data_IF_959851373440
#
_entry.id   IF_959851373440
#
_cell.length_a   1.000
_cell.length_b   1.000
_cell.length_c   1.000
_cell.angle_alpha   90.00
_cell.angle_beta   90.00
_cell.angle_gamma   90.00
#
_symmetry.space_group_name_H-M   'P 1'
#
loop_
_entity.id
_entity.type
_entity.pdbx_description
1 polymer ?
#
# COMPACT_ATOMS: atom_id res chain seq x y z
N UNK A 1 -22.18 -37.95 5.75
CA UNK A 1 -20.68 -37.72 5.00
C UNK A 1 -20.95 -36.20 4.71
N UNK A 2 -21.34 -35.28 5.67
CA UNK A 2 -20.69 -33.80 5.01
C UNK A 2 -20.24 -33.42 4.38
N UNK A 3 -20.13 -32.55 2.89
CA UNK A 3 -19.86 -32.46 2.19
C UNK A 3 -19.48 -30.67 2.63
N UNK A 4 -18.06 -30.75 2.79
CA UNK A 4 -16.97 -29.57 2.75
C UNK A 4 -17.38 -28.82 1.46
N UNK A 5 -18.44 -28.04 1.07
CA UNK A 5 -18.70 -27.11 0.18
C UNK A 5 -16.75 -26.01 0.21
N UNK A 6 -16.16 -26.58 -0.86
CA UNK A 6 -14.98 -25.82 -1.30
C UNK A 6 -15.61 -24.52 -1.77
N UNK A 7 -15.74 -23.87 -1.11
CA UNK A 7 -16.23 -22.48 -2.37
C UNK A 7 -14.81 -21.60 -2.76
N UNK A 8 -14.64 -21.91 -4.34
CA UNK A 8 -13.24 -21.69 -4.59
C UNK A 8 -13.72 -20.19 -5.02
N UNK A 9 -13.16 -19.31 -4.36
CA UNK A 9 -13.44 -17.97 -3.69
C UNK A 9 -12.41 -17.79 -5.39
N UNK A 10 -13.16 -16.58 -6.16
CA UNK A 10 -12.16 -16.36 -7.54
C UNK A 10 -11.15 -15.40 -6.92
N UNK A 11 -10.03 -15.78 -7.53
CA UNK A 11 -8.88 -14.99 -7.22
C UNK A 11 -8.89 -13.64 -7.76
N UNK A 12 -8.75 -12.58 -6.90
CA UNK A 12 -8.65 -11.08 -7.18
C UNK A 12 -8.37 -10.99 -8.62
N UNK A 13 -9.23 -9.66 -9.39
CA UNK A 13 -8.69 -10.05 -11.04
C UNK A 13 -7.94 -8.36 -11.24
N UNK A 14 -7.90 -7.29 -10.01
CA UNK A 14 -7.50 -6.15 -10.27
C UNK A 14 -8.68 -4.80 -9.60
N UNK A 15 -9.89 -5.57 -10.15
CA UNK A 15 -11.23 -4.44 -9.75
C UNK A 15 -10.70 -3.58 -8.30
N UNK A 16 -11.81 -2.54 -8.28
CA UNK A 16 -11.58 -1.63 -6.99
C UNK A 16 -13.19 -1.61 -6.54
N UNK A 17 -13.53 -1.55 -5.75
CA UNK A 17 -15.05 -1.82 -5.05
C UNK A 17 -14.81 -0.83 -3.77
N UNK A 18 -15.87 -0.20 -3.66
CA UNK A 18 -15.77 0.61 -2.57
C UNK A 18 -16.35 0.37 -1.65
N UNK A 19 -16.13 0.13 -0.21
CA UNK A 19 -16.77 -0.22 1.28
C UNK A 19 -17.91 -0.17 1.35
N UNK A 20 -18.94 -0.82 2.00
CA UNK A 20 -20.02 -0.67 2.38
C UNK A 20 -21.00 -0.63 3.55
N UNK A 21 -19.94 -0.96 4.50
CA UNK A 21 -19.85 -0.78 5.91
C UNK A 21 -18.78 -0.14 6.43
N UNK A 22 -19.11 1.20 7.43
CA UNK A 22 -18.82 1.41 8.50
C UNK A 22 -19.37 3.11 7.62
N UNK A 23 -18.84 4.02 8.86
CA UNK A 23 -18.60 5.78 8.46
C UNK A 23 -17.20 6.09 8.63
N UNK A 24 -16.52 5.43 9.08
CA UNK A 24 -14.51 5.51 8.96
C UNK A 24 -14.93 6.40 10.75
N UNK A 25 -15.80 6.09 11.39
CA UNK A 25 -15.09 7.25 13.33
C UNK A 25 -14.66 5.89 13.51
N UNK A 26 -13.88 6.13 14.88
CA UNK A 26 -13.16 4.83 15.20
C UNK A 26 -14.26 3.93 15.75
N UNK A 27 -15.68 4.33 16.23
CA UNK A 27 -16.26 3.18 16.62
C UNK A 27 -17.07 2.60 15.27
N UNK A 28 -16.82 2.35 14.29
CA UNK A 28 -17.69 2.38 13.17
C UNK A 28 -16.86 2.60 12.21
N UNK A 29 -15.55 1.69 12.09
CA UNK A 29 -14.71 1.84 11.01
C UNK A 29 -14.75 1.39 9.46
N UNK A 30 -14.65 1.72 8.36
CA UNK A 30 -14.47 1.24 6.99
C UNK A 30 -14.31 -0.01 7.08
N UNK A 31 -15.13 -0.62 6.64
CA UNK A 31 -14.53 -2.66 6.96
C UNK A 31 -14.10 -2.60 5.51
N UNK A 32 -12.74 -3.39 5.71
CA UNK A 32 -12.01 -3.87 4.09
C UNK A 32 -12.29 -5.40 4.27
N UNK A 33 -12.80 -6.18 3.89
CA UNK A 33 -14.19 -7.21 3.74
C UNK A 33 -13.43 -8.20 2.27
N UNK A 34 -12.46 -8.03 1.20
CA UNK A 34 -11.70 -8.32 0.49
C UNK A 34 -10.71 -7.61 -0.52
N UNK A 35 -10.20 -8.02 -1.31
CA UNK A 35 -9.01 -7.48 -1.91
C UNK A 35 -9.11 -5.90 -2.96
N UNK A 36 -10.54 -6.09 -3.32
CA UNK A 36 -10.94 -5.17 -4.42
C UNK A 36 -11.41 -3.88 -3.67
N UNK A 37 -11.59 -3.77 -2.57
CA UNK A 37 -12.03 -3.07 -1.51
C UNK A 37 -10.72 -1.93 -0.95
N UNK A 38 -9.64 -3.30 -0.57
CA UNK A 38 -8.03 -2.49 -0.30
C UNK A 38 -7.22 -1.85 -1.70
N UNK A 39 -7.50 -2.15 -2.63
CA UNK A 39 -7.30 -1.13 -4.19
C UNK A 39 -8.24 -0.33 -4.13
N UNK A 40 -9.59 -0.29 -3.77
CA UNK A 40 -10.15 0.92 -3.40
C UNK A 40 -9.56 2.02 -2.81
N UNK A 41 -9.41 1.20 -1.68
CA UNK A 41 -8.12 2.63 -0.91
C UNK A 41 -6.98 3.06 -1.53
N UNK A 42 -6.24 2.46 -2.36
CA UNK A 42 -5.28 2.52 -2.98
C UNK A 42 -5.32 3.55 -3.78
N UNK A 43 -6.65 3.54 -4.69
CA UNK A 43 -7.10 4.26 -5.82
C UNK A 43 -7.38 5.84 -4.80
N UNK A 44 -8.05 5.65 -4.17
CA UNK A 44 -8.67 6.77 -3.34
C UNK A 44 -7.59 7.72 -2.84
N UNK A 45 -6.87 7.29 -1.89
CA UNK A 45 -5.52 8.47 -2.06
C UNK A 45 -4.88 8.65 -2.95
N UNK A 46 -4.39 7.37 -3.97
CA UNK A 46 -3.40 8.34 -4.88
C UNK A 46 -4.27 9.25 -5.42
N UNK A 47 -5.49 9.15 -5.51
CA UNK A 47 -5.90 10.50 -6.14
C UNK A 47 -6.63 12.12 -5.54
N UNK A 48 -5.84 11.53 -4.32
CA UNK A 48 -5.74 12.59 -2.73
C UNK A 48 -6.27 13.17 -1.97
N UNK A 49 -7.51 11.79 -1.81
CA UNK A 49 -7.82 11.55 -0.17
C UNK A 49 -6.99 11.14 0.42
N UNK A 50 -7.29 11.71 1.90
CA UNK A 50 -6.33 11.70 2.72
C UNK A 50 -6.73 10.29 3.87
N UNK A 51 -8.09 10.58 4.49
CA UNK A 51 -9.12 9.93 5.05
C UNK A 51 -8.26 10.28 6.60
N UNK A 52 -8.15 11.94 6.42
CA UNK A 52 -7.68 12.27 8.00
C UNK A 52 -8.77 12.24 8.62
N UNK A 53 -7.97 11.35 10.50
CA UNK A 53 -8.97 11.18 11.32
C UNK A 53 -9.86 10.24 10.67
N UNK A 54 -9.78 9.68 9.74
CA UNK A 54 -10.86 8.08 9.56
C UNK A 54 -10.17 6.40 9.66
N UNK A 55 -10.97 5.68 10.16
CA UNK A 55 -10.70 4.25 10.67
C UNK A 55 -11.02 2.93 9.55
N UNK A 56 -10.01 2.47 9.18
CA UNK A 56 -9.98 1.56 8.14
C UNK A 56 -9.90 -0.16 9.33
N UNK A 57 -10.27 -1.04 8.97
CA UNK A 57 -10.27 -2.30 9.59
C UNK A 57 -10.54 -3.39 8.92
N UNK A 58 -9.47 -4.18 8.36
CA UNK A 58 -9.53 -5.45 7.94
C UNK A 58 -10.56 -6.74 8.86
N UNK A 59 -11.35 -7.21 7.96
CA UNK A 59 -11.70 -7.79 8.73
C UNK A 59 -11.98 -9.44 8.40
N UNK A 60 -10.98 -9.86 6.96
CA UNK A 60 -10.87 -11.17 6.74
C UNK A 60 -9.21 -11.15 6.02
N UNK A 61 -8.65 -12.43 6.14
CA UNK A 61 -7.50 -12.49 5.39
C UNK A 61 -7.13 -11.86 4.17
N UNK A 62 -6.08 -11.54 3.41
CA UNK A 62 -6.74 -10.89 2.17
C UNK A 62 -5.70 -11.82 0.81
N UNK A 63 -5.98 -12.33 0.47
CA UNK A 63 -5.29 -12.97 -1.11
C UNK A 63 -5.21 -12.29 -2.46
N UNK A 64 -4.07 -11.46 -2.77
CA UNK A 64 -3.57 -10.58 -3.54
C UNK A 64 -3.53 -11.33 -4.95
N UNK A 65 -3.61 -13.02 -4.84
CA UNK A 65 -3.47 -13.96 -6.27
C UNK A 65 -2.16 -13.69 -7.15
N UNK A 66 -1.20 -13.14 -6.49
CA UNK A 66 0.13 -12.62 -7.03
C UNK A 66 -0.01 -11.73 -8.03
N UNK A 67 -0.70 -10.56 -7.78
CA UNK A 67 -1.16 -9.73 -8.56
C UNK A 67 0.22 -8.22 -8.27
N UNK A 68 -0.05 -7.73 -8.78
CA UNK A 68 0.79 -6.14 -8.86
C UNK A 68 -0.46 -5.14 -8.27
N UNK A 69 -0.21 -4.33 -7.33
CA UNK A 69 -0.77 -3.25 -7.24
C UNK A 69 0.33 -2.00 -6.67
N UNK A 70 -0.02 -1.23 -7.09
CA UNK A 70 0.93 0.34 -6.50
C UNK A 70 0.85 0.78 -5.45
N UNK A 71 1.38 1.27 -4.85
CA UNK A 71 1.36 1.70 -3.11
C UNK A 71 -0.04 2.30 -2.77
N UNK A 72 -0.21 2.41 -1.79
CA UNK A 72 -1.14 3.56 -1.13
C UNK A 72 -0.46 4.88 -1.14
N UNK A 73 -0.94 5.58 -2.08
CA UNK A 73 -0.23 7.23 -2.23
C UNK A 73 0.75 7.31 -2.66
N UNK A 74 1.25 8.59 -3.03
CA UNK A 74 2.46 8.28 -3.83
C UNK A 74 3.62 9.25 -2.91
N UNK A 75 4.40 9.71 -3.08
CA UNK A 75 5.57 10.88 -2.64
C UNK A 75 6.65 10.47 -4.14
N UNK A 76 6.93 11.71 -4.69
CA UNK A 76 7.83 12.23 -5.44
C UNK A 76 8.75 13.61 -5.11
N UNK A 77 9.77 13.72 -5.71
CA UNK A 77 10.75 14.59 -5.64
C UNK A 77 10.97 14.71 -7.13
N UNK A 78 10.64 15.66 -7.80
CA UNK A 78 10.98 15.96 -9.02
C UNK A 78 11.84 17.34 -9.60
N UNK A 79 12.48 17.60 -10.50
CA UNK A 79 12.87 19.16 -10.94
C UNK A 79 12.45 18.89 -11.90
N UNK A 80 11.65 20.06 -13.02
CA UNK A 80 11.23 19.92 -14.21
C UNK A 80 12.26 21.18 -15.00
N UNK A 81 12.58 21.25 -16.59
CA UNK A 81 13.26 22.33 -17.27
C UNK A 81 12.23 23.83 -16.53
N UNK A 82 11.14 24.03 -16.66
CA UNK A 82 10.48 25.48 -15.97
C UNK A 82 10.65 25.25 -14.89
N UNK A 83 10.67 24.47 -14.22
CA UNK A 83 11.25 24.78 -12.92
C UNK A 83 12.64 24.62 -12.13
N UNK A 84 13.30 24.55 -11.96
CA UNK A 84 14.71 24.18 -11.55
C UNK A 84 14.85 23.68 -9.96
N UNK A 85 13.36 24.08 -9.62
CA UNK A 85 13.14 24.27 -7.72
C UNK A 85 12.68 23.12 -7.67
N UNK A 86 13.56 21.91 -7.02
CA UNK A 86 12.73 20.61 -6.09
C UNK A 86 10.93 20.52 -6.12
N UNK A 87 9.99 20.22 -6.59
CA UNK A 87 8.98 20.00 -6.18
C UNK A 87 8.65 18.83 -5.78
N UNK A 88 8.02 18.68 -4.75
CA UNK A 88 7.61 18.03 -3.78
C UNK A 88 5.99 17.45 -4.07
N UNK A 89 5.72 15.97 -4.46
CA UNK A 89 4.26 16.00 -4.68
C UNK A 89 4.52 14.52 -3.58
N UNK A 90 3.02 14.68 -3.32
CA UNK A 90 2.82 13.68 -2.11
C UNK A 90 1.52 13.53 -2.18
N UNK A 91 0.66 12.26 -2.02
CA UNK A 91 -0.57 12.10 -1.83
C UNK A 91 -0.75 10.93 -0.79
N UNK A 92 -1.19 10.93 0.39
CA UNK A 92 -0.90 10.75 1.69
C UNK A 92 -1.91 9.89 2.37
N UNK A 93 -2.24 8.92 2.85
CA UNK A 93 -3.04 8.40 4.00
C UNK A 93 -2.87 8.90 5.13
N UNK A 94 -3.74 9.09 5.87
CA UNK A 94 -3.71 9.93 7.16
C UNK A 94 -4.55 9.24 8.26
N UNK A 95 -5.00 8.31 7.92
CA UNK A 95 -6.16 7.34 8.85
C UNK A 95 -5.71 6.66 9.67
N UNK A 96 -6.12 5.58 10.02
CA UNK A 96 -5.73 4.71 10.63
C UNK A 96 -6.52 3.27 9.93
N UNK A 97 -4.70 2.42 9.85
CA UNK A 97 -5.63 1.02 9.49
C UNK A 97 -5.29 -0.04 10.52
N UNK A 98 -6.14 -0.47 10.06
CA UNK A 98 -6.48 -1.32 11.46
C UNK A 98 -6.04 -3.13 10.50
N UNK A 99 -5.60 -3.69 11.00
CA UNK A 99 -5.16 -5.19 10.25
C UNK A 99 -5.87 -6.03 11.11
N UNK A 100 -6.67 -5.97 12.10
CA UNK A 100 -7.04 -6.55 12.88
C UNK A 100 -6.56 -8.32 13.25
N UNK A 101 -5.05 -8.22 13.42
CA UNK A 101 -4.58 -9.79 13.21
C UNK A 101 -4.21 -10.40 11.81
N UNK A 102 -4.99 -9.45 10.89
CA UNK A 102 -5.57 -10.11 9.64
C UNK A 102 -3.97 -10.27 8.62
N UNK A 103 -4.21 -11.18 7.76
CA UNK A 103 -2.53 -10.84 7.20
C UNK A 103 -2.91 -10.01 5.08
N UNK A 104 -2.39 -9.71 4.61
CA UNK A 104 -2.36 -9.44 3.64
C UNK A 104 -1.57 -10.45 2.39
N UNK A 105 -1.27 -11.13 1.57
CA UNK A 105 -0.67 -12.25 0.95
C UNK A 105 -0.32 -11.82 -0.17
N UNK A 106 0.71 -12.74 -0.82
CA UNK A 106 0.58 -12.71 -2.63
C UNK A 106 0.53 -11.39 -3.35
N UNK A 107 0.89 -10.71 -2.93
CA UNK A 107 0.84 -8.98 -3.42
C UNK A 107 1.89 -8.68 -3.87
N UNK A 108 2.64 -8.09 -5.30
CA UNK A 108 3.67 -7.03 -5.66
C UNK A 108 3.60 -5.74 -5.61
N UNK A 109 4.39 -5.60 -4.57
CA UNK A 109 3.82 -3.43 -4.53
C UNK A 109 4.95 -3.38 -5.27
N UNK A 110 4.62 -2.11 -6.18
CA UNK A 110 5.01 -1.64 -6.98
C UNK A 110 5.31 0.11 -7.01
N UNK A 111 6.07 1.16 -7.36
CA UNK A 111 5.98 2.04 -7.67
C UNK A 111 4.74 2.48 -8.20
N UNK A 112 4.08 3.98 -7.52
CA UNK A 112 2.91 4.40 -7.82
C UNK A 112 3.44 5.27 -9.42
N UNK A 113 4.90 5.82 -9.69
CA UNK A 113 5.43 6.70 -10.56
C UNK A 113 7.11 6.13 -11.19
N UNK A 114 7.00 5.62 -12.40
CA UNK A 114 8.38 5.47 -12.77
C UNK A 114 9.36 6.36 -13.51
N UNK A 115 8.64 7.72 -13.15
CA UNK A 115 9.44 8.98 -13.35
C UNK A 115 9.76 9.89 -11.86
N UNK A 116 10.06 9.32 -10.98
CA UNK A 116 10.47 9.88 -9.91
C UNK A 116 11.87 10.41 -9.65
N UNK A 117 12.23 10.96 -9.20
CA UNK A 117 14.05 10.72 -8.70
C UNK A 117 13.96 10.55 -7.35
N UNK A 118 12.80 10.58 -6.70
CA UNK A 118 13.00 9.90 -5.28
C UNK A 118 11.74 9.61 -5.43
N UNK A 119 11.32 8.06 -4.85
CA UNK A 119 10.20 7.93 -4.38
C UNK A 119 10.27 6.93 -3.08
N UNK A 120 8.63 6.73 -3.01
CA UNK A 120 8.80 5.76 -1.40
C UNK A 120 7.46 4.56 -2.26
N UNK A 121 8.28 3.58 -1.90
CA UNK A 121 7.85 1.98 -1.88
C UNK A 121 7.28 1.00 -0.73
N UNK A 122 6.31 0.75 -0.72
CA UNK A 122 5.69 0.18 0.24
C UNK A 122 4.34 -0.28 0.67
N UNK A 123 3.45 -0.89 1.36
CA UNK A 123 2.11 -0.95 1.02
C UNK A 123 1.71 0.62 1.40
N UNK A 124 2.25 0.91 2.07
CA UNK A 124 2.58 2.82 1.94
C UNK A 124 3.02 3.41 1.55
N UNK A 125 3.04 4.61 0.77
CA UNK A 125 4.28 4.98 0.06
C UNK A 125 4.86 6.01 0.82
N UNK A 126 4.51 6.69 1.74
CA UNK A 126 4.98 7.42 2.62
C UNK A 126 3.63 7.67 3.76
N UNK A 127 4.53 8.09 4.80
CA UNK A 127 3.32 8.32 6.05
C UNK A 127 3.83 9.67 6.53
N UNK A 128 2.71 10.45 7.14
CA UNK A 128 3.01 11.35 8.43
C UNK A 128 2.52 11.12 9.79
N UNK A 129 2.42 12.13 10.24
CA UNK A 129 2.37 11.83 11.69
C UNK A 129 0.98 11.21 12.33
N UNK A 130 0.23 11.66 11.25
CA UNK A 130 -1.64 11.29 11.72
C UNK A 130 -1.64 9.89 10.80
N UNK A 131 -0.64 9.27 10.11
CA UNK A 131 -1.19 7.73 9.80
C UNK A 131 -0.65 7.28 11.24
N UNK A 132 -1.51 5.79 11.16
CA UNK A 132 -1.82 5.02 11.55
C UNK A 132 -1.75 3.49 11.32
N UNK A 133 -0.96 2.58 11.58
CA UNK A 133 -0.86 0.96 10.49
C UNK A 133 -0.66 0.46 11.82
N UNK A 134 -1.80 -0.81 12.43
CA UNK A 134 -1.72 -1.36 13.13
C UNK A 134 -2.16 -2.94 13.01
N UNK A 135 -1.42 -3.64 13.63
CA UNK A 135 -2.11 -5.09 13.95
C UNK A 135 -2.22 -6.31 12.63
N UNK A 136 -1.07 -5.57 11.46
CA UNK A 136 -1.43 -6.38 10.02
C UNK A 136 0.40 -6.55 10.04
N UNK A 137 -0.24 -7.99 9.48
CA UNK A 137 0.84 -8.72 8.72
C UNK A 137 0.79 -8.95 7.21
N UNK A 138 2.10 -8.38 6.53
CA UNK A 138 2.39 -8.97 5.28
C UNK A 138 2.65 -10.48 5.37
N UNK A 139 2.47 -10.68 4.35
CA UNK A 139 2.70 -12.20 4.58
C UNK A 139 3.93 -12.62 3.46
N UNK A 140 4.76 -14.06 3.06
CA UNK A 140 5.38 -14.51 2.77
C UNK A 140 5.49 -14.20 1.31
N UNK A 141 4.30 -14.56 0.33
CA UNK A 141 3.88 -14.01 -0.85
C UNK A 141 4.10 -12.61 -1.47
N UNK A 142 4.05 -11.71 -0.27
CA UNK A 142 4.05 -10.30 -0.70
C UNK A 142 5.75 -9.81 -1.00
N UNK A 143 5.44 -9.23 -2.14
CA UNK A 143 7.35 -8.72 -2.59
C UNK A 143 6.91 -6.74 -3.10
N UNK A 144 8.15 -6.59 -2.10
CA UNK A 144 8.09 -4.60 -2.57
C UNK A 144 9.11 -4.61 -3.90
N UNK A 145 8.67 -4.15 -5.30
CA UNK A 145 9.89 -3.48 -5.84
C UNK A 145 10.04 -1.96 -5.85
N UNK A 146 11.09 -1.51 -6.06
CA UNK A 146 10.95 -0.64 -6.05
C UNK A 146 12.74 -0.62 -6.69
N UNK A 147 12.79 0.75 -7.44
CA UNK A 147 14.15 1.42 -8.37
C UNK A 147 15.05 1.92 -7.32
N UNK A 148 16.08 2.05 -8.06
CA UNK A 148 17.56 2.59 -6.79
C UNK A 148 17.09 4.32 -6.49
N UNK A 149 16.08 4.57 -7.15
CA UNK A 149 16.13 6.05 -6.99
C UNK A 149 15.03 5.92 -5.55
N UNK A 150 14.22 4.53 -5.06
CA UNK A 150 12.96 4.84 -3.92
C UNK A 150 13.55 4.12 -2.97
N UNK A 151 12.78 4.89 -1.77
CA UNK A 151 13.06 4.78 -0.19
C UNK A 151 11.97 3.08 -0.38
N UNK A 152 12.45 2.58 0.11
CA UNK A 152 11.74 0.81 -0.12
C UNK A 152 11.73 0.58 1.38
N UNK A 153 10.14 0.06 1.61
CA UNK A 153 9.86 -0.37 2.83
C UNK A 153 8.63 -1.16 2.70
N UNK A 154 8.51 -2.44 3.83
CA UNK A 154 7.35 -3.34 3.77
C UNK A 154 5.93 -2.84 3.84
N UNK A 155 5.57 -2.22 4.71
CA UNK A 155 4.60 -1.23 5.23
C UNK A 155 4.91 0.57 4.95
N UNK A 156 5.87 0.72 4.27
CA UNK A 156 6.09 2.48 4.76
C UNK A 156 7.37 2.84 3.51
N UNK A 157 7.30 3.19 2.71
CA UNK A 157 8.09 3.62 1.73
C UNK A 157 8.98 4.65 1.91
N UNK A 158 8.91 5.87 2.39
CA UNK A 158 9.48 6.86 2.71
C UNK A 158 8.49 7.56 4.23
N UNK A 159 9.05 7.90 5.56
CA UNK A 159 8.18 8.55 6.93
C UNK A 159 8.54 9.61 6.98
N UNK A 160 7.87 10.34 7.09
CA UNK A 160 7.97 12.05 7.29
C UNK A 160 7.46 11.73 8.73
N UNK A 161 6.69 10.87 9.65
CA UNK A 161 6.15 10.56 11.06
C UNK A 161 4.93 9.00 10.95
N UNK A 162 4.29 9.12 11.78
CA UNK A 162 3.44 7.98 11.92
C UNK A 162 3.76 7.18 12.99
N UNK A 163 2.86 6.00 13.20
CA UNK A 163 2.59 5.05 13.69
C UNK A 163 2.71 3.70 13.36
N UNK A 164 3.39 2.57 13.21
CA UNK A 164 3.38 1.58 12.53
C UNK A 164 3.96 0.45 14.33
N UNK A 165 2.65 0.05 14.62
CA UNK A 165 2.65 -1.31 15.85
C UNK A 165 2.44 -2.64 15.41
N UNK A 166 2.42 -3.08 16.29
CA UNK A 166 2.10 -4.23 16.06
C UNK A 166 2.16 -5.51 14.74
N UNK A 167 2.50 -5.01 14.04
CA UNK A 167 3.22 -5.40 12.52
C UNK A 167 3.91 -6.16 12.07
N UNK A 168 3.88 -7.16 11.51
CA UNK A 168 5.01 -8.18 10.69
C UNK A 168 4.82 -8.15 9.19
N UNK A 169 6.12 -7.94 8.82
CA UNK A 169 6.93 -8.50 7.57
C UNK A 169 7.34 -9.43 7.42
N UNK A 170 7.00 -10.65 6.36
CA UNK A 170 7.29 -11.24 5.97
C UNK A 170 7.73 -11.91 5.11
N UNK A 171 7.39 -10.91 3.66
CA UNK A 171 7.56 -10.86 2.32
C UNK A 171 9.05 -10.63 2.31
N UNK A 172 9.60 -9.95 0.62
CA UNK A 172 10.72 -9.81 0.63
C UNK A 172 10.40 -8.59 -0.02
N UNK A 173 11.81 -7.92 -0.77
CA UNK A 173 12.20 -6.32 -1.17
C UNK A 173 13.01 -6.64 -1.56
N UNK A 174 13.09 -6.23 -3.01
CA UNK A 174 13.80 -6.45 -4.49
C UNK A 174 14.01 -4.93 -5.08
N UNK A 175 15.28 -4.26 -5.47
CA UNK A 175 15.64 -3.42 -6.05
C UNK A 175 15.93 -4.07 -7.49
N UNK A 176 15.84 -3.21 -8.56
CA UNK A 176 16.00 -2.76 -9.89
C UNK A 176 17.02 -1.87 -10.10
N UNK A 177 18.54 -2.65 -9.81
CA UNK A 177 19.65 -1.53 -10.16
C UNK A 177 19.78 -1.65 -11.79
N UNK A 178 19.48 -0.57 -12.35
CA UNK A 178 19.93 -0.30 -13.94
C UNK A 178 21.21 -0.74 -13.77
N UNK A 179 22.39 -1.26 -14.19
CA UNK A 179 23.51 -0.88 -14.17
C UNK A 179 23.72 -0.06 -15.70
N UNK A 180 24.33 0.73 -15.66
CA UNK A 180 25.10 1.98 -16.31
C UNK A 180 25.74 0.40 -17.25
N UNK A 181 25.38 0.44 -18.32
CA UNK A 181 26.44 -0.08 -19.57
C UNK A 181 27.87 1.02 -19.68
N UNK A 182 28.52 0.40 -19.17
CA UNK A 182 29.64 0.83 -19.34
C UNK A 182 30.00 0.52 -20.58
N UNK A 183 29.67 1.17 -21.37
CA UNK A 183 30.80 1.22 -23.13
C UNK A 183 31.96 1.19 -22.67
N UNK A 184 32.81 0.55 -22.81
CA UNK A 184 33.92 0.22 -23.08
C UNK A 184 34.74 1.27 -24.69
#
# INVERSE_FOLDING_TARGET
>A
VMGISLSSYAAWNGDATAWTQGDGSEQNPFLIENEAQLSHLQQTVTTGETYQGKFFRLTADLDMGGKQMPSIGHYNDYTTQENPELVRESKVFRGTFDGDFHTIDNLTIVSNNAEATLGGVGLFAISYPETHICNLTLGQGVTVEGSEFDNVGGFIGYSSGGKVENCRFMGSVSYTHLRAHETA
#
